data_IF_778061933964
#
_entry.id   IF_778061933964
#
_cell.length_a   1.000
_cell.length_b   1.000
_cell.length_c   1.000
_cell.angle_alpha   90.00
_cell.angle_beta   90.00
_cell.angle_gamma   90.00
#
_symmetry.space_group_name_H-M   'P 1'
#
loop_
_entity.id
_entity.type
_entity.pdbx_description
1 polymer ?
#
# COMPACT_ATOMS: atom_id res chain seq x y z
N UNK A 1 -8.54 -13.36 -26.23
CA UNK A 1 -8.82 -11.45 -26.16
C UNK A 1 -9.66 -11.30 -24.80
N UNK A 2 -10.56 -11.77 -24.65
CA UNK A 2 -11.82 -10.84 -23.33
C UNK A 2 -11.02 -11.66 -21.70
N UNK A 3 -10.43 -12.80 -21.86
CA UNK A 3 -9.79 -13.28 -20.88
C UNK A 3 -8.87 -12.29 -20.07
N UNK A 4 -7.91 -12.11 -21.22
CA UNK A 4 -6.45 -10.77 -21.06
C UNK A 4 -7.11 -9.63 -20.65
N UNK A 5 -8.53 -8.74 -21.27
CA UNK A 5 -8.65 -7.41 -20.98
C UNK A 5 -9.18 -7.68 -19.35
N UNK A 6 -9.84 -8.77 -19.24
CA UNK A 6 -10.17 -9.06 -17.73
C UNK A 6 -9.55 -9.18 -16.62
N UNK A 7 -8.82 -9.61 -16.84
CA UNK A 7 -7.24 -9.57 -16.30
C UNK A 7 -6.67 -8.74 -15.61
N UNK A 8 -6.38 -7.54 -16.68
CA UNK A 8 -6.33 -6.18 -17.12
C UNK A 8 -6.65 -5.59 -15.76
N UNK A 9 -7.92 -5.26 -15.71
CA UNK A 9 -8.76 -4.70 -15.22
C UNK A 9 -8.85 -4.92 -13.75
N UNK A 10 -9.42 -6.48 -13.72
CA UNK A 10 -9.23 -6.74 -12.40
C UNK A 10 -7.88 -6.73 -11.28
N UNK A 11 -6.68 -7.05 -12.05
CA UNK A 11 -5.59 -6.22 -11.55
C UNK A 11 -5.80 -4.61 -10.77
N UNK A 12 -5.97 -3.71 -12.00
CA UNK A 12 -6.09 -2.43 -11.65
C UNK A 12 -7.13 -2.58 -10.63
N UNK A 13 -7.90 -2.65 -10.56
CA UNK A 13 -8.94 -3.04 -9.44
C UNK A 13 -8.17 -3.53 -8.29
N UNK A 14 -7.73 -4.80 -7.92
CA UNK A 14 -7.26 -5.02 -7.00
C UNK A 14 -6.29 -4.19 -6.26
N UNK A 15 -5.29 -3.97 -7.32
CA UNK A 15 -4.36 -2.28 -6.76
C UNK A 15 -5.01 -1.46 -6.02
N UNK A 16 -5.91 -0.89 -6.47
CA UNK A 16 -6.41 0.27 -6.21
C UNK A 16 -7.44 0.30 -5.40
N UNK A 17 -7.82 -1.05 -5.12
CA UNK A 17 -9.11 -1.18 -3.97
C UNK A 17 -7.53 -1.66 -2.92
N UNK A 18 -6.90 -2.76 -2.87
CA UNK A 18 -5.47 -2.53 -1.72
C UNK A 18 -5.09 -1.59 -1.59
N UNK A 19 -4.50 -0.26 -2.23
CA UNK A 19 -4.13 1.15 -1.56
C UNK A 19 -5.01 1.51 -0.88
N UNK A 20 -6.41 1.71 -0.96
CA UNK A 20 -7.05 2.22 -0.24
C UNK A 20 -7.41 1.91 0.62
N UNK A 21 -7.31 0.35 0.96
CA UNK A 21 -7.14 -0.48 2.08
C UNK A 21 -6.39 -0.33 3.11
N UNK A 22 -4.97 -0.44 2.50
CA UNK A 22 -3.65 -0.14 2.92
C UNK A 22 -3.83 1.62 3.89
N UNK A 23 -4.16 2.53 3.29
CA UNK A 23 -4.42 3.83 4.22
C UNK A 23 -5.18 3.94 4.85
N UNK A 24 -6.55 3.25 4.50
CA UNK A 24 -7.31 2.79 5.46
C UNK A 24 -7.42 2.35 6.96
N UNK A 25 -6.42 1.42 7.14
CA UNK A 25 -5.96 0.37 8.11
C UNK A 25 -4.67 1.33 8.70
N UNK A 26 -3.78 2.01 7.90
CA UNK A 26 -2.89 3.04 8.96
C UNK A 26 -4.09 4.06 9.77
N UNK A 27 -4.71 4.91 9.24
CA UNK A 27 -5.62 5.47 9.94
C UNK A 27 -6.38 5.12 11.08
N UNK A 28 -7.24 3.66 10.58
CA UNK A 28 -7.64 2.98 12.01
C UNK A 28 -6.62 2.98 12.91
N UNK A 29 -5.49 2.15 12.72
CA UNK A 29 -4.43 2.25 14.17
C UNK A 29 -4.16 3.41 14.70
N UNK A 30 -4.16 4.57 13.99
CA UNK A 30 -3.88 5.99 14.45
C UNK A 30 -5.32 6.72 15.54
N UNK A 31 -6.07 5.61 15.06
CA UNK A 31 -7.26 6.55 15.67
C UNK A 31 -7.67 5.42 16.47
N UNK A 32 -7.01 4.55 16.75
CA UNK A 32 -7.17 3.35 18.00
C UNK A 32 -5.84 3.66 18.81
N UNK A 33 -4.58 3.96 18.88
CA UNK A 33 -3.97 4.05 19.21
C UNK A 33 -4.28 5.51 20.12
N UNK A 34 -4.65 6.36 19.74
CA UNK A 34 -5.18 7.75 20.23
C UNK A 34 -6.05 7.25 21.50
N UNK A 35 -7.27 6.71 21.19
CA UNK A 35 -8.11 6.10 22.65
C UNK A 35 -7.11 5.53 23.76
N UNK A 36 -6.16 4.37 23.15
CA UNK A 36 -5.44 3.65 24.36
C UNK A 36 -5.08 4.47 25.32
N UNK A 37 -4.23 5.64 25.12
CA UNK A 37 -4.03 6.46 25.83
C UNK A 37 -4.64 7.48 26.74
N UNK A 38 -6.18 7.46 26.08
CA UNK A 38 -6.98 7.62 27.07
C UNK A 38 -7.50 6.97 28.27
N UNK A 39 -7.90 5.74 27.28
CA UNK A 39 -8.39 4.79 28.41
C UNK A 39 -7.76 3.73 28.48
N UNK A 40 -7.10 3.62 29.87
CA UNK A 40 -6.04 2.68 30.16
C UNK A 40 -6.86 1.16 30.19
N UNK A 41 -8.03 1.30 30.69
CA UNK A 41 -9.06 -0.12 31.27
C UNK A 41 -9.24 -0.61 29.57
N UNK A 42 -9.11 -0.39 28.70
CA UNK A 42 -9.63 -0.98 27.07
C UNK A 42 -8.15 -1.10 26.61
N UNK A 43 -6.74 -0.46 27.12
CA UNK A 43 -5.91 -0.73 26.12
C UNK A 43 -5.61 -1.72 25.95
N UNK A 44 -5.18 -2.83 26.08
CA UNK A 44 -4.69 -4.10 25.39
C UNK A 44 -5.70 -4.85 24.64
N UNK A 45 -7.29 -4.58 24.61
CA UNK A 45 -7.99 -4.80 23.64
C UNK A 45 -7.81 -4.11 22.51
N UNK A 46 -7.59 -2.86 22.35
CA UNK A 46 -7.23 -2.43 21.43
C UNK A 46 -5.98 -2.42 21.17
N UNK A 47 -4.77 -3.11 21.22
CA UNK A 47 -3.53 -3.25 21.24
C UNK A 47 -3.97 -4.33 19.94
N UNK A 48 -4.67 -5.50 20.49
CA UNK A 48 -4.90 -6.52 19.33
C UNK A 48 -5.26 -6.39 18.31
N UNK A 49 -6.32 -5.06 18.30
CA UNK A 49 -7.13 -4.55 16.95
C UNK A 49 -5.76 -4.39 16.31
N UNK A 50 -4.97 -3.18 16.70
CA UNK A 50 -3.82 -2.14 16.07
C UNK A 50 -3.02 -3.66 15.63
N UNK A 51 -2.31 -4.54 15.91
CA UNK A 51 -2.16 -5.74 15.29
C UNK A 51 -2.59 -6.02 14.49
N UNK A 52 -3.90 -6.49 14.58
CA UNK A 52 -4.69 -7.06 13.49
C UNK A 52 -4.52 -5.93 12.17
N UNK A 53 -5.23 -4.42 12.10
CA UNK A 53 -4.80 -3.94 11.08
C UNK A 53 -3.85 -3.87 10.55
N UNK A 54 -2.47 -3.58 11.18
CA UNK A 54 -1.02 -3.63 11.06
C UNK A 54 -0.42 -4.47 9.74
N UNK A 55 -0.78 -5.81 10.75
CA UNK A 55 -0.75 -6.99 9.59
C UNK A 55 -1.63 -7.01 8.42
N UNK A 56 -2.47 -6.78 8.61
CA UNK A 56 -3.45 -6.51 7.19
C UNK A 56 -2.96 -5.29 6.26
N UNK A 57 -2.43 -4.09 6.88
CA UNK A 57 -1.62 -3.12 6.30
C UNK A 57 -0.61 -3.79 5.48
N UNK A 58 0.24 -4.32 5.91
CA UNK A 58 1.57 -5.34 5.53
C UNK A 58 1.00 -6.30 4.46
N UNK A 59 -0.12 -7.03 4.49
CA UNK A 59 -0.81 -7.75 3.25
C UNK A 59 -1.35 -7.03 2.15
N UNK A 60 -1.48 -6.16 2.24
CA UNK A 60 -2.14 -4.93 1.67
C UNK A 60 -1.15 -4.68 0.61
N UNK A 61 -0.06 -4.20 1.73
CA UNK A 61 1.18 -3.56 0.53
C UNK A 61 1.84 -4.79 -0.14
N UNK A 62 1.84 -5.77 0.28
CA UNK A 62 2.27 -6.69 -1.01
C UNK A 62 1.33 -7.05 -1.53
N UNK A 63 0.27 -7.14 -1.73
CA UNK A 63 -0.67 -7.20 -3.33
C UNK A 63 -0.85 -6.18 -4.06
N UNK A 64 -0.35 -4.86 -3.08
CA UNK A 64 0.23 -3.24 -4.15
C UNK A 64 0.93 -3.60 -5.00
N UNK A 65 2.24 -4.22 -4.17
CA UNK A 65 3.35 -4.58 -5.47
C UNK A 65 3.35 -5.38 -6.02
N UNK A 66 2.69 -6.72 -6.21
CA UNK A 66 2.84 -7.81 -6.45
C UNK A 66 1.76 -7.84 -8.12
N UNK A 67 0.26 -6.85 -7.96
CA UNK A 67 -0.46 -6.21 -8.86
C UNK A 67 0.21 -5.06 -9.99
N UNK A 68 1.00 -4.12 -8.94
CA UNK A 68 1.81 -3.11 -9.88
C UNK A 68 3.05 -3.44 -10.56
N UNK A 69 3.27 -4.57 -10.29
CA UNK A 69 4.41 -5.36 -10.74
C UNK A 69 4.08 -5.90 -11.98
N UNK A 70 2.75 -6.58 -12.04
CA UNK A 70 2.04 -7.06 -12.95
C UNK A 70 1.81 -6.07 -14.34
N UNK A 71 1.49 -4.60 -13.82
CA UNK A 71 1.37 -3.50 -14.49
C UNK A 71 2.16 -3.27 -15.45
N UNK A 72 3.53 -3.25 -14.72
CA UNK A 72 4.52 -2.75 -15.61
C UNK A 72 5.17 -3.68 -16.77
N UNK A 73 4.78 -5.43 -16.95
CA UNK A 73 4.92 -6.18 -17.37
C UNK A 73 4.47 -5.71 -18.59
N UNK A 74 3.17 -5.61 -19.04
CA UNK A 74 1.89 -5.46 -19.40
C UNK A 74 1.97 -4.03 -20.49
N UNK A 75 2.98 -3.18 -20.17
CA UNK A 75 3.40 -2.04 -21.16
C UNK A 75 4.40 -2.15 -21.91
N UNK A 76 4.43 -2.98 -22.53
CA UNK A 76 6.25 -3.52 -23.62
C UNK A 76 5.93 -3.36 -24.63
N UNK A 77 4.69 -2.28 -25.63
CA UNK A 77 4.54 -1.57 -26.77
C UNK A 77 5.17 -0.05 -27.08
N UNK A 78 6.11 -0.20 -27.92
CA UNK A 78 6.60 1.15 -28.52
C UNK A 78 5.79 2.29 -28.82
N UNK A 79 4.69 2.65 -28.12
CA UNK A 79 3.80 3.44 -29.23
C UNK A 79 4.33 4.92 -29.04
N UNK A 80 5.33 5.70 -28.53
CA UNK A 80 5.76 6.75 -27.78
C UNK A 80 6.82 7.35 -28.47
N UNK A 81 7.99 6.42 -28.84
CA UNK A 81 9.05 7.04 -29.82
C UNK A 81 10.41 7.31 -28.58
N UNK A 82 11.44 7.30 -28.87
CA UNK A 82 12.68 6.84 -28.37
C UNK A 82 13.20 7.68 -27.33
N UNK A 83 12.68 9.48 -27.05
CA UNK A 83 12.74 9.99 -26.74
C UNK A 83 11.85 10.34 -25.25
N UNK A 84 10.23 10.36 -25.64
CA UNK A 84 9.48 9.93 -24.69
C UNK A 84 9.57 8.54 -23.49
N UNK A 85 10.17 7.50 -24.21
CA UNK A 85 10.43 6.19 -23.53
C UNK A 85 11.04 6.35 -22.21
N UNK A 86 12.51 7.14 -22.75
CA UNK A 86 13.57 7.89 -21.86
C UNK A 86 12.73 8.55 -20.13
N UNK A 87 12.18 9.60 -20.50
CA UNK A 87 11.21 10.26 -20.18
C UNK A 87 10.48 9.41 -19.04
N UNK A 88 9.29 8.81 -19.83
CA UNK A 88 8.53 7.35 -19.33
C UNK A 88 9.20 6.95 -18.46
N UNK A 89 10.23 5.69 -18.42
CA UNK A 89 11.17 5.05 -17.50
C UNK A 89 11.51 6.38 -16.39
N UNK A 90 11.94 6.88 -16.27
CA UNK A 90 12.50 8.60 -14.96
C UNK A 90 11.32 8.20 -14.18
N UNK A 91 10.23 8.63 -15.01
CA UNK A 91 8.99 9.25 -13.99
C UNK A 91 8.47 7.45 -13.53
N UNK A 92 8.90 6.25 -14.23
CA UNK A 92 8.58 5.27 -13.97
C UNK A 92 9.55 4.93 -12.19
N UNK A 93 10.48 5.42 -12.43
CA UNK A 93 11.38 5.23 -11.16
C UNK A 93 11.04 5.92 -10.31
N UNK A 94 10.99 7.31 -10.66
CA UNK A 94 10.71 8.64 -9.45
C UNK A 94 9.07 8.08 -8.74
N UNK A 95 8.19 7.64 -9.13
CA UNK A 95 6.97 6.97 -8.72
C UNK A 95 7.04 5.63 -8.32
N UNK A 96 8.07 4.92 -8.24
CA UNK A 96 8.41 4.06 -7.49
C UNK A 96 8.84 4.13 -5.93
N UNK A 97 10.41 4.99 -6.15
CA UNK A 97 10.97 5.73 -4.94
C UNK A 97 10.13 6.51 -4.18
N UNK A 98 9.19 7.43 -4.69
CA UNK A 98 8.22 7.92 -4.12
C UNK A 98 7.02 7.01 -3.06
N UNK A 99 6.42 6.22 -3.81
CA UNK A 99 5.53 5.13 -3.21
C UNK A 99 6.96 4.33 -2.39
N UNK A 100 7.76 3.64 -2.57
CA UNK A 100 8.34 3.54 -1.23
C UNK A 100 8.83 3.89 -0.13
N UNK A 101 8.87 5.20 -0.36
CA UNK A 101 9.46 6.10 0.89
C UNK A 101 7.70 6.42 1.85
N UNK A 102 6.51 6.67 0.85
CA UNK A 102 5.50 6.68 1.61
C UNK A 102 4.99 4.84 2.07
N UNK A 103 4.97 4.30 1.89
CA UNK A 103 4.95 2.80 2.20
C UNK A 103 5.81 2.48 3.69
N UNK A 104 6.97 2.93 3.45
CA UNK A 104 8.00 2.15 4.50
C UNK A 104 8.10 3.37 5.17
N UNK A 105 8.13 4.46 5.48
CA UNK A 105 7.40 5.91 6.09
C UNK A 105 6.06 5.55 7.18
N UNK A 106 4.93 4.97 6.15
CA UNK A 106 3.69 4.61 6.80
C UNK A 106 3.46 3.35 7.71
N UNK A 107 4.33 2.47 7.14
CA UNK A 107 4.35 1.05 7.92
C UNK A 107 5.53 1.20 9.23
N UNK A 108 6.77 2.30 8.93
CA UNK A 108 7.72 2.65 10.02
C UNK A 108 6.57 3.48 11.25
N UNK A 109 5.64 4.23 10.89
CA UNK A 109 5.12 4.89 11.79
C UNK A 109 3.87 4.15 12.54
N UNK A 110 3.18 3.33 11.62
CA UNK A 110 2.11 2.30 11.95
C UNK A 110 2.93 1.12 12.85
N UNK A 111 4.13 0.91 12.82
CA UNK A 111 4.92 -0.14 13.56
C UNK A 111 4.95 0.42 15.08
N UNK A 112 5.46 1.56 15.08
CA UNK A 112 5.87 2.11 16.34
C UNK A 112 4.90 2.84 16.97
N UNK A 113 4.08 3.07 17.01
CA UNK A 113 2.28 3.03 17.37
C UNK A 113 1.97 1.96 17.70
N UNK A 114 1.77 0.67 17.20
CA UNK A 114 1.59 -1.23 17.32
C UNK A 114 2.34 -1.70 18.18
N UNK A 115 3.79 -1.44 18.23
CA UNK A 115 4.72 -2.29 18.50
C UNK A 115 5.69 -1.45 19.84
N UNK A 116 5.95 -0.60 19.33
CA UNK A 116 6.75 0.82 20.79
C UNK A 116 6.18 1.23 21.72
N UNK A 117 5.20 1.65 21.60
CA UNK A 117 4.55 3.01 22.21
C UNK A 117 3.45 2.00 23.42
N UNK A 118 3.76 0.75 23.87
CA UNK A 118 3.14 0.13 24.79
C UNK A 118 4.02 -0.31 25.91
#
# INVERSE_FOLDING_TARGET
MQAKKIAVVLNGFIHDFATGYWLSSLMAIRFLHSFQGKHASVSDLLGIIERFFFWNSIGAMVAILATGAGRSFTYVDNVFGEQTEQTRRTMLIVKHVILFLIFGAGSWWTYGMTFLQH
#
